data_IF_716437131902
#
_entry.id   IF_716437131902
#
_cell.length_a   1.000
_cell.length_b   1.000
_cell.length_c   1.000
_cell.angle_alpha   90.00
_cell.angle_beta   90.00
_cell.angle_gamma   90.00
#
_symmetry.space_group_name_H-M   'P 1'
#
loop_
_entity.id
_entity.type
_entity.pdbx_description
1 polymer ?
#
# COMPACT_ATOMS: atom_id res chain seq x y z
N UNK A 1 14.11 -24.29 -1.49
CA UNK A 1 13.49 -22.32 -0.66
C UNK A 1 15.48 -22.04 -0.19
N UNK A 2 15.87 -21.09 -0.68
CA UNK A 2 17.34 -20.97 -0.35
C UNK A 2 17.43 -20.75 1.24
N UNK A 3 17.70 -21.09 1.54
CA UNK A 3 18.25 -21.22 3.17
C UNK A 3 18.88 -19.59 3.67
N UNK A 4 18.39 -19.01 4.31
CA UNK A 4 18.98 -17.56 4.87
C UNK A 4 18.47 -16.44 4.49
N UNK A 5 17.48 -16.45 3.22
CA UNK A 5 16.82 -15.13 2.80
C UNK A 5 15.39 -15.82 2.84
N UNK A 6 14.51 -14.32 3.05
CA UNK A 6 13.20 -14.01 2.91
C UNK A 6 12.62 -13.59 1.64
N UNK A 7 13.27 -14.08 0.97
CA UNK A 7 12.97 -14.01 -0.60
C UNK A 7 11.95 -15.01 -0.77
N UNK A 8 10.84 -14.94 -1.03
CA UNK A 8 9.66 -15.68 -1.93
C UNK A 8 10.35 -17.03 -3.54
N UNK A 9 10.43 -18.01 -3.71
CA UNK A 9 10.62 -18.31 -4.82
C UNK A 9 8.99 -19.14 -5.47
N UNK A 10 9.33 -18.99 -6.88
CA UNK A 10 8.28 -19.62 -7.67
C UNK A 10 8.37 -20.73 -8.66
N UNK A 11 7.87 -21.73 -8.50
CA UNK A 11 8.05 -22.97 -9.30
C UNK A 11 6.85 -22.92 -10.71
N UNK A 12 7.35 -22.69 -11.54
CA UNK A 12 6.78 -22.65 -12.71
C UNK A 12 6.92 -24.11 -13.62
N UNK A 13 5.65 -24.81 -13.99
CA UNK A 13 5.10 -26.02 -14.91
C UNK A 13 4.91 -25.55 -16.34
N UNK A 14 5.95 -25.67 -17.22
CA UNK A 14 5.79 -25.68 -18.53
C UNK A 14 5.12 -26.91 -19.57
N UNK A 15 4.00 -26.34 -20.30
CA UNK A 15 3.75 -27.61 -20.96
C UNK A 15 2.90 -27.00 -22.25
N UNK A 16 2.64 -27.87 -23.20
CA UNK A 16 2.76 -27.49 -24.47
C UNK A 16 1.43 -27.37 -25.23
N UNK A 17 0.90 -26.50 -25.58
CA UNK A 17 -0.82 -26.97 -26.39
C UNK A 17 -1.77 -25.75 -25.39
N UNK A 18 -1.38 -25.27 -24.02
CA UNK A 18 -1.52 -24.35 -23.31
C UNK A 18 -2.64 -22.91 -23.25
N UNK A 19 -4.13 -23.08 -23.30
CA UNK A 19 -4.82 -22.19 -23.65
C UNK A 19 -5.05 -21.43 -22.07
N UNK A 20 -4.28 -21.44 -21.20
CA UNK A 20 -5.21 -20.85 -19.62
C UNK A 20 -3.67 -21.28 -18.88
N UNK A 21 -3.24 -20.84 -17.85
CA UNK A 21 -2.65 -21.02 -16.44
C UNK A 21 -2.81 -20.71 -15.76
N UNK A 22 -2.89 -21.85 -14.81
CA UNK A 22 -3.31 -22.14 -13.16
C UNK A 22 -2.02 -21.31 -12.09
N UNK A 23 -2.66 -20.91 -11.68
CA UNK A 23 -2.09 -19.97 -10.50
C UNK A 23 -1.72 -20.16 -9.28
N UNK A 24 -1.76 -20.55 -8.36
CA UNK A 24 -1.42 -21.22 -6.79
C UNK A 24 -1.00 -20.10 -5.91
N UNK A 25 -1.14 -19.61 -5.09
CA UNK A 25 -0.63 -19.18 -3.70
C UNK A 25 0.04 -19.81 -2.78
N UNK A 26 1.20 -20.51 -2.39
CA UNK A 26 1.23 -21.20 -2.16
C UNK A 26 2.00 -20.58 -0.41
N UNK A 27 2.41 -19.65 -0.37
CA UNK A 27 3.17 -18.59 0.35
C UNK A 27 2.63 -18.72 1.86
N UNK A 28 1.60 -18.92 2.50
CA UNK A 28 1.02 -19.37 3.86
C UNK A 28 1.18 -20.75 3.57
N UNK A 29 1.57 -21.77 2.75
CA UNK A 29 1.25 -23.25 3.01
C UNK A 29 2.43 -23.79 3.55
N UNK A 30 2.74 -23.80 5.05
CA UNK A 30 4.47 -23.80 5.14
C UNK A 30 3.84 -24.17 6.97
N UNK A 31 4.94 -25.05 7.97
CA UNK A 31 5.42 -25.03 8.79
C UNK A 31 5.95 -24.20 9.20
N UNK A 32 6.37 -23.05 9.98
CA UNK A 32 7.20 -22.60 10.70
C UNK A 32 8.25 -23.53 11.80
N UNK A 33 9.50 -23.75 10.83
CA UNK A 33 10.64 -24.21 11.68
C UNK A 33 11.40 -23.60 12.24
N UNK A 34 12.17 -23.90 13.29
CA UNK A 34 13.67 -22.92 13.86
C UNK A 34 14.56 -22.94 13.00
N UNK A 35 14.89 -23.37 11.93
CA UNK A 35 15.89 -22.85 11.14
C UNK A 35 15.48 -22.85 9.76
N UNK A 36 14.51 -23.29 9.33
CA UNK A 36 13.77 -22.89 8.17
C UNK A 36 12.23 -23.51 8.23
N UNK A 37 11.44 -23.03 6.92
CA UNK A 37 10.19 -23.42 7.17
C UNK A 37 10.52 -24.89 5.78
N UNK A 38 9.15 -25.93 6.39
CA UNK A 38 9.42 -27.32 6.33
C UNK A 38 7.33 -27.47 5.88
N UNK A 39 7.61 -28.12 4.90
CA UNK A 39 6.37 -28.71 4.40
C UNK A 39 5.54 -29.46 5.14
N UNK A 40 4.79 -29.98 5.68
CA UNK A 40 4.13 -31.66 5.87
C UNK A 40 3.49 -32.15 4.51
N UNK A 41 3.01 -33.51 4.92
CA UNK A 41 2.16 -34.31 4.11
C UNK A 41 0.69 -33.50 3.84
N UNK A 42 0.10 -32.79 4.18
CA UNK A 42 -1.34 -31.94 4.56
C UNK A 42 -0.66 -30.83 3.42
N UNK A 43 0.50 -30.11 3.70
CA UNK A 43 0.61 -28.96 3.16
C UNK A 43 0.88 -29.33 1.37
N UNK A 44 2.06 -30.46 1.24
CA UNK A 44 1.83 -30.43 0.13
C UNK A 44 0.52 -31.09 -0.70
N UNK A 45 0.03 -31.90 0.00
CA UNK A 45 -1.47 -32.25 -0.59
C UNK A 45 -2.43 -31.02 -1.05
N UNK A 46 -2.51 -30.28 -0.51
CA UNK A 46 -3.05 -28.49 -0.15
C UNK A 46 -3.15 -28.08 -1.56
N UNK A 47 -1.16 -27.62 -1.78
CA UNK A 47 -0.74 -27.35 -2.57
C UNK A 47 -1.33 -28.13 -4.37
N UNK A 48 -0.89 -29.14 -4.18
CA UNK A 48 -1.32 -30.45 -5.05
C UNK A 48 -2.63 -30.11 -5.51
N UNK A 49 -3.99 -30.42 -4.47
CA UNK A 49 -5.45 -30.01 -4.97
C UNK A 49 -5.54 -28.36 -5.24
N UNK A 50 -4.97 -27.93 -5.17
CA UNK A 50 -4.76 -26.62 -5.48
C UNK A 50 -3.96 -26.38 -7.22
N UNK A 51 -3.71 -27.12 -7.56
CA UNK A 51 -3.22 -27.08 -9.04
C UNK A 51 -4.11 -27.79 -9.54
N UNK A 52 -4.92 -28.54 -9.82
CA UNK A 52 -6.03 -29.48 -10.33
C UNK A 52 -7.68 -28.51 -10.19
N UNK A 53 -8.14 -27.60 -9.17
CA UNK A 53 -9.30 -27.16 -9.00
C UNK A 53 -9.09 -25.58 -8.48
N UNK A 54 -10.06 -24.79 -8.78
CA UNK A 54 -10.18 -23.39 -8.10
C UNK A 54 -10.77 -23.29 -6.64
N UNK A 55 -9.94 -22.28 -6.27
CA UNK A 55 -10.23 -22.05 -4.88
C UNK A 55 -9.14 -20.87 -4.74
N UNK A 56 -9.65 -20.64 -3.04
CA UNK A 56 -8.90 -19.40 -2.45
C UNK A 56 -7.71 -19.36 -2.70
N UNK A 57 -6.72 -20.54 -2.78
CA UNK A 57 -4.98 -19.77 -3.19
C UNK A 57 -5.31 -20.37 -4.50
N UNK A 58 -6.07 -20.24 -5.91
CA UNK A 58 -5.86 -20.76 -6.64
C UNK A 58 -6.61 -20.78 -7.94
N UNK A 59 -6.67 -20.12 -9.19
CA UNK A 59 -7.60 -19.99 -9.94
C UNK A 59 -6.50 -20.22 -11.76
N UNK A 60 -7.86 -20.63 -12.18
CA UNK A 60 -7.60 -21.03 -13.72
C UNK A 60 -7.81 -19.71 -14.63
N UNK A 61 -6.42 -18.78 -15.14
CA UNK A 61 -6.94 -17.75 -15.90
C UNK A 61 -6.74 -17.77 -17.18
N UNK A 62 -7.46 -17.20 -18.10
CA UNK A 62 -7.33 -17.54 -19.40
C UNK A 62 -6.24 -16.32 -20.19
N UNK A 63 -6.04 -16.51 -21.27
CA UNK A 63 -4.79 -15.39 -21.79
C UNK A 63 -5.44 -14.19 -21.89
N UNK A 64 -6.88 -13.93 -22.20
CA UNK A 64 -7.26 -13.04 -22.14
C UNK A 64 -6.97 -12.02 -21.28
N UNK A 65 -7.85 -12.52 -19.91
CA UNK A 65 -7.88 -12.47 -18.32
C UNK A 65 -6.05 -11.97 -17.86
N UNK A 66 -4.93 -12.85 -18.81
CA UNK A 66 -3.73 -12.47 -18.19
C UNK A 66 -3.34 -11.10 -19.08
N UNK A 67 -3.94 -10.76 -20.36
CA UNK A 67 -3.46 -9.88 -21.10
C UNK A 67 -4.17 -8.45 -20.58
N UNK A 68 -5.54 -8.82 -19.90
CA UNK A 68 -6.04 -7.59 -19.12
C UNK A 68 -5.34 -6.99 -17.85
N UNK A 69 -4.19 -8.37 -17.56
CA UNK A 69 -3.80 -7.80 -16.21
C UNK A 69 -2.57 -7.38 -16.00
N UNK A 70 -2.18 -6.99 -17.43
CA UNK A 70 -0.52 -6.94 -18.19
C UNK A 70 0.44 -8.44 -17.29
N UNK A 71 0.09 -9.31 -18.08
CA UNK A 71 0.58 -10.56 -17.81
C UNK A 71 1.41 -10.67 -16.19
N UNK A 72 0.19 -10.21 -15.35
CA UNK A 72 1.15 -10.35 -13.88
C UNK A 72 0.69 -11.89 -13.75
N UNK A 73 1.83 -12.39 -13.03
CA UNK A 73 1.36 -14.07 -12.53
C UNK A 73 0.94 -13.64 -10.90
N UNK A 74 0.29 -12.78 -10.33
CA UNK A 74 0.12 -12.63 -9.57
C UNK A 74 -0.79 -13.21 -9.01
N UNK A 75 -1.64 -13.85 -7.94
CA UNK A 75 -2.97 -14.54 -8.27
C UNK A 75 -3.91 -13.37 -7.77
N UNK A 76 -3.54 -12.65 -6.89
CA UNK A 76 -4.32 -11.46 -6.44
C UNK A 76 -5.09 -10.54 -7.14
N UNK A 77 -4.69 -10.22 -8.28
CA UNK A 77 -5.34 -9.76 -9.53
C UNK A 77 -6.27 -10.23 -10.35
N UNK A 78 -6.44 -11.83 -9.96
CA UNK A 78 -7.60 -12.47 -10.64
C UNK A 78 -8.37 -13.04 -9.35
N UNK A 79 -8.35 -12.52 -8.39
CA UNK A 79 -9.50 -12.97 -7.61
C UNK A 79 -10.83 -12.29 -7.75
N UNK A 80 -11.70 -12.89 -8.10
CA UNK A 80 -13.42 -12.11 -8.39
C UNK A 80 -13.97 -11.90 -7.01
N UNK A 81 -13.15 -10.67 -6.48
CA UNK A 81 -13.05 -9.68 -4.87
C UNK A 81 -13.30 -8.22 -5.67
N UNK A 82 -14.14 -8.44 -6.91
CA UNK A 82 -14.62 -6.98 -6.92
C UNK A 82 -15.63 -6.83 -5.84
N UNK A 83 -15.39 -6.73 -4.75
CA UNK A 83 -15.91 -6.75 -3.80
C UNK A 83 -16.68 -4.88 -4.52
N UNK A 84 -17.77 -5.30 -4.89
CA UNK A 84 -18.57 -3.79 -5.32
C UNK A 84 -18.83 -3.30 -4.02
N UNK A 85 -18.91 -2.18 -3.65
CA UNK A 85 -19.27 -1.30 -2.65
C UNK A 85 -20.59 -0.71 -3.65
N UNK A 86 -21.69 -0.79 -2.61
CA UNK A 86 -23.08 -0.22 -2.93
C UNK A 86 -22.76 1.35 -3.75
N UNK A 87 -21.81 2.20 -2.81
CA UNK A 87 -21.72 3.57 -2.77
C UNK A 87 -19.78 3.66 -3.10
N UNK A 88 -19.63 2.46 -3.61
CA UNK A 88 -17.86 2.38 -4.35
C UNK A 88 -17.70 3.63 -5.65
N UNK A 89 -16.69 4.60 -5.24
CA UNK A 89 -16.25 5.28 -6.35
C UNK A 89 -14.78 5.45 -6.43
N UNK A 90 -14.25 5.72 -7.42
CA UNK A 90 -12.50 5.37 -8.18
C UNK A 90 -12.02 6.58 -7.08
N UNK A 91 -10.85 6.41 -6.46
CA UNK A 91 -10.47 7.35 -5.52
C UNK A 91 -9.91 8.32 -6.19
N UNK A 92 -9.46 8.53 -7.25
CA UNK A 92 -9.15 9.75 -7.93
C UNK A 92 -10.41 10.54 -7.90
N UNK A 93 -11.78 10.29 -8.21
CA UNK A 93 -12.83 11.34 -7.67
C UNK A 93 -13.21 12.13 -6.40
N UNK A 94 -12.33 11.91 -5.90
CA UNK A 94 -11.79 12.63 -4.14
C UNK A 94 -10.88 13.07 -3.84
N UNK A 95 -9.68 12.75 -4.80
CA UNK A 95 -8.46 13.27 -4.62
C UNK A 95 -8.14 14.39 -5.31
N UNK A 96 -8.34 15.74 -4.71
CA UNK A 96 -7.85 17.19 -4.97
C UNK A 96 -6.29 17.05 -5.80
N UNK A 97 -5.00 16.53 -4.94
CA UNK A 97 -3.89 16.63 -5.51
C UNK A 97 -3.57 15.55 -4.58
N UNK A 98 -2.15 14.76 -5.92
CA UNK A 98 -1.74 13.65 -5.09
C UNK A 98 0.08 13.75 -5.47
N UNK A 99 1.08 14.00 -4.48
CA UNK A 99 2.26 13.94 -4.87
C UNK A 99 3.60 13.25 -4.21
N UNK A 100 4.14 12.31 -5.07
CA UNK A 100 4.75 11.94 -4.09
C UNK A 100 5.92 12.76 -3.58
N UNK A 101 6.98 12.92 -2.41
CA UNK A 101 7.40 13.62 -1.62
C UNK A 101 9.15 13.56 -2.49
N UNK A 102 9.61 14.99 -1.71
CA UNK A 102 10.81 15.05 -2.28
C UNK A 102 12.20 13.50 -2.57
N UNK A 103 12.73 12.97 -3.57
CA UNK A 103 13.26 12.54 -3.77
C UNK A 103 14.67 13.26 -3.12
N UNK A 104 15.26 13.35 -1.46
CA UNK A 104 16.52 13.40 -1.40
C UNK A 104 17.33 12.30 -1.27
N UNK A 105 18.69 12.58 -1.52
CA UNK A 105 19.82 11.63 -0.87
C UNK A 105 20.28 11.62 0.29
N UNK A 106 20.51 10.53 0.90
CA UNK A 106 21.14 10.62 2.24
C UNK A 106 22.66 12.31 2.38
N UNK A 107 23.08 12.32 1.83
CA UNK A 107 24.26 13.59 1.74
C UNK A 107 23.17 14.74 1.80
N UNK A 108 22.08 15.19 0.70
CA UNK A 108 21.34 16.13 0.57
C UNK A 108 20.51 16.27 2.13
N UNK A 109 19.61 14.93 2.63
CA UNK A 109 19.56 15.04 3.71
C UNK A 109 20.64 15.69 4.75
N UNK A 110 21.73 15.18 5.21
CA UNK A 110 22.66 15.81 6.35
C UNK A 110 22.94 17.22 6.01
N UNK A 111 22.75 17.64 4.71
CA UNK A 111 22.84 18.93 4.84
C UNK A 111 22.00 19.88 5.16
N UNK A 112 20.63 19.47 5.25
CA UNK A 112 19.28 20.03 5.34
C UNK A 112 18.98 20.04 6.74
N UNK A 113 19.40 18.73 7.53
CA UNK A 113 18.69 18.64 8.68
C UNK A 113 19.49 19.85 9.65
N UNK A 114 18.96 20.19 10.76
CA UNK A 114 19.18 21.22 12.17
C UNK A 114 19.12 20.86 13.09
N UNK A 115 20.07 20.98 14.01
CA UNK A 115 20.11 20.20 15.70
C UNK A 115 19.35 21.15 16.15
N UNK A 116 19.08 22.79 15.35
CA UNK A 116 18.37 23.46 16.58
C UNK A 116 16.43 23.32 16.29
N UNK A 117 15.87 23.29 17.01
CA UNK A 117 14.20 23.64 16.26
C UNK A 117 14.23 24.54 15.92
N UNK A 118 13.33 24.52 14.72
CA UNK A 118 12.28 25.04 13.75
C UNK A 118 11.02 25.07 13.52
N UNK A 119 10.39 25.71 12.74
CA UNK A 119 9.03 25.26 12.13
C UNK A 119 9.05 24.22 10.55
N UNK A 120 10.37 24.10 10.35
CA UNK A 120 10.78 23.15 9.23
C UNK A 120 11.03 21.46 9.56
N UNK A 121 10.73 21.05 9.21
CA UNK A 121 10.52 19.65 9.51
C UNK A 121 10.45 18.74 8.57
N UNK A 122 11.02 17.18 8.59
CA UNK A 122 10.88 15.88 7.18
C UNK A 122 10.41 15.24 7.86
N UNK A 123 9.25 14.48 7.36
CA UNK A 123 8.64 13.22 7.28
C UNK A 123 9.25 12.16 6.47
N UNK A 124 10.13 11.34 7.79
CA UNK A 124 9.92 10.11 6.72
C UNK A 124 9.22 8.73 6.98
N UNK A 125 9.48 7.63 6.00
CA UNK A 125 8.45 6.44 6.38
C UNK A 125 8.72 6.07 7.33
N UNK A 126 10.39 6.11 8.37
CA UNK A 126 10.39 5.83 10.06
C UNK A 126 9.26 6.29 10.79
N UNK A 127 9.12 7.69 10.43
CA UNK A 127 8.26 8.46 11.35
C UNK A 127 6.87 8.04 11.30
N UNK A 128 6.11 7.43 10.67
CA UNK A 128 4.74 6.65 10.67
C UNK A 128 4.78 4.94 11.27
N UNK A 129 4.18 5.08 12.40
CA UNK A 129 3.84 3.98 13.46
C UNK A 129 2.61 3.87 13.58
N UNK A 130 2.55 2.67 13.53
CA UNK A 130 0.48 2.31 13.80
C UNK A 130 -0.15 3.21 13.90
N UNK A 131 -0.38 3.76 12.10
CA UNK A 131 -0.86 4.65 11.71
C UNK A 131 -0.71 6.12 12.11
N UNK A 132 0.03 6.62 13.25
CA UNK A 132 0.43 7.61 13.15
C UNK A 132 1.87 8.31 12.96
N UNK A 133 1.68 9.61 12.94
CA UNK A 133 3.20 10.33 12.61
C UNK A 133 3.53 10.89 13.96
N UNK A 134 5.12 10.24 14.41
CA UNK A 134 5.45 10.68 15.21
C UNK A 134 5.58 12.44 15.67
N UNK A 135 5.24 12.66 17.12
CA UNK A 135 5.34 14.19 17.33
C UNK A 135 6.47 15.10 17.13
N UNK A 136 7.46 14.62 17.08
CA UNK A 136 8.92 14.57 17.31
C UNK A 136 9.50 14.19 15.43
N UNK A 137 9.72 15.06 14.29
CA UNK A 137 10.04 14.76 13.04
C UNK A 137 11.84 15.54 13.09
N UNK A 138 12.52 15.26 12.61
CA UNK A 138 13.67 15.78 12.21
C UNK A 138 13.42 17.51 11.56
N UNK A 139 13.98 18.49 12.41
CA UNK A 139 14.22 19.54 12.33
C UNK A 139 15.16 20.08 11.20
N UNK A 140 14.19 20.99 10.16
CA UNK A 140 15.44 21.01 8.63
C UNK A 140 16.18 22.77 9.10
N UNK A 141 16.94 22.87 8.39
CA UNK A 141 17.52 24.61 8.77
C UNK A 141 16.40 25.25 7.57
N UNK A 142 16.11 24.50 6.56
CA UNK A 142 15.43 25.63 5.44
C UNK A 142 14.78 24.72 4.32
N UNK A 143 13.78 25.01 3.64
CA UNK A 143 13.70 23.95 2.55
C UNK A 143 13.44 25.03 1.39
N UNK A 144 14.39 24.80 0.37
CA UNK A 144 13.95 25.13 -1.06
C UNK A 144 12.46 25.56 -1.32
N UNK A 145 12.59 26.79 -2.34
CA UNK A 145 11.41 26.88 -3.07
C UNK A 145 10.92 26.13 -3.94
N UNK A 146 12.06 25.42 -4.52
CA UNK A 146 11.67 24.30 -5.35
C UNK A 146 10.79 22.81 -4.80
N UNK A 147 11.58 22.79 -3.53
CA UNK A 147 10.90 21.54 -2.61
C UNK A 147 9.58 21.96 -1.54
N UNK A 148 9.27 23.14 -1.93
CA UNK A 148 7.74 23.54 -0.92
C UNK A 148 6.68 23.00 -2.11
N UNK A 149 6.43 22.69 -2.96
CA UNK A 149 5.63 21.30 -3.58
C UNK A 149 5.28 20.41 -3.18
N UNK A 150 6.29 19.73 -1.92
CA UNK A 150 6.37 18.52 -1.75
C UNK A 150 6.39 18.52 0.02
N UNK A 151 5.89 20.02 0.39
CA UNK A 151 5.25 19.96 1.78
C UNK A 151 3.95 19.75 2.00
N UNK A 152 3.98 18.59 3.13
CA UNK A 152 2.52 18.35 3.98
C UNK A 152 1.55 19.58 4.30
N UNK A 153 0.20 19.07 3.34
CA UNK A 153 -0.73 20.12 4.32
C UNK A 153 -1.55 19.25 5.33
N UNK A 154 -2.15 20.10 6.20
CA UNK A 154 -3.41 19.79 7.03
C UNK A 154 -4.12 19.34 6.60
N UNK A 155 -4.29 17.48 7.34
CA UNK A 155 -5.20 16.77 6.94
C UNK A 155 -5.04 16.01 5.66
N UNK A 156 -4.16 15.88 4.94
CA UNK A 156 -2.88 15.20 3.78
C UNK A 156 -3.04 13.69 4.54
N UNK A 157 -3.80 12.86 3.56
CA UNK A 157 -3.33 11.05 4.04
C UNK A 157 -2.23 11.21 3.55
N UNK A 158 -1.03 10.54 4.13
CA UNK A 158 -0.32 10.38 3.97
C UNK A 158 -0.25 8.47 3.44
N UNK A 159 0.65 8.01 2.50
CA UNK A 159 0.51 6.54 2.04
C UNK A 159 2.04 5.94 1.96
N UNK A 160 2.80 5.13 2.23
CA UNK A 160 3.93 4.74 2.02
C UNK A 160 4.04 4.25 0.44
N UNK A 161 5.18 4.40 -0.27
CA UNK A 161 5.36 4.15 -1.63
C UNK A 161 5.59 2.15 -2.20
N UNK A 162 6.18 1.66 -0.80
CA UNK A 162 6.72 0.69 -0.79
C UNK A 162 5.95 0.29 0.43
N UNK A 163 6.62 -1.33 0.83
CA UNK A 163 6.13 -1.42 1.77
C UNK A 163 5.36 -3.22 1.64
N UNK A 164 5.59 -3.70 3.02
CA UNK A 164 4.08 -4.61 3.03
C UNK A 164 4.40 -5.10 4.90
N UNK A 165 3.03 -4.06 5.74
CA UNK A 165 1.90 -3.50 5.05
C UNK A 165 2.14 -2.44 4.72
N UNK A 166 1.54 -1.49 4.23
CA UNK A 166 1.52 -0.26 3.65
C UNK A 166 1.34 0.29 5.00
N UNK A 167 1.97 2.11 5.58
CA UNK A 167 1.87 2.73 6.34
C UNK A 167 0.90 3.97 5.87
N UNK A 168 0.30 4.14 6.69
CA UNK A 168 -1.24 5.19 6.79
C UNK A 168 -0.93 5.99 7.64
N UNK A 169 -1.49 6.96 7.37
CA UNK A 169 -1.57 7.83 8.50
C UNK A 169 -1.96 9.68 7.58
N UNK A 170 -3.03 9.97 9.03
CA UNK A 170 -3.56 11.85 8.42
C UNK A 170 -2.49 12.55 9.25
N UNK A 171 -1.81 13.32 8.32
CA UNK A 171 -1.28 14.69 8.61
C UNK A 171 -1.59 15.81 9.27
N UNK A 172 -1.26 15.62 10.78
CA UNK A 172 -1.69 16.81 11.11
C UNK A 172 -0.76 18.13 11.54
N UNK A 173 -0.92 19.37 10.54
CA UNK A 173 0.04 20.35 10.25
C UNK A 173 -0.46 21.55 11.11
N UNK A 174 0.44 22.38 12.31
CA UNK A 174 -0.01 23.22 12.84
C UNK A 174 0.15 24.68 11.61
N UNK A 175 -0.29 25.88 12.29
CA UNK A 175 0.24 27.08 11.72
C UNK A 175 1.55 27.54 11.54
N UNK A 176 1.80 27.96 10.35
CA UNK A 176 3.47 28.23 10.37
C UNK A 176 4.47 26.85 10.07
N UNK A 177 4.12 25.75 10.39
CA UNK A 177 4.56 24.43 10.76
C UNK A 177 4.63 24.41 8.70
N UNK A 178 5.78 23.75 8.31
CA UNK A 178 6.48 23.19 7.40
C UNK A 178 6.86 21.56 7.28
N UNK A 179 5.91 20.68 6.62
CA UNK A 179 6.76 19.49 6.74
C UNK A 179 6.88 18.78 5.44
N UNK A 180 8.23 18.64 5.22
CA UNK A 180 8.66 18.15 3.57
C UNK A 180 8.43 16.90 3.91
N UNK A 181 7.28 15.87 2.82
CA UNK A 181 7.62 14.40 2.87
C UNK A 181 8.89 14.08 2.01
N UNK A 182 9.17 13.05 2.67
CA UNK A 182 10.36 12.14 1.63
C UNK A 182 9.45 11.35 0.37
N UNK A 183 10.43 10.57 -0.06
CA UNK A 183 9.99 10.66 -1.58
C UNK A 183 10.04 8.60 -1.74
N UNK A 184 9.35 8.24 -0.67
CA UNK A 184 9.04 7.51 -0.64
C UNK A 184 7.21 7.17 0.26
N UNK A 185 6.80 8.43 0.38
CA UNK A 185 5.43 9.11 0.68
C UNK A 185 4.59 9.49 -0.19
N UNK A 186 3.52 8.71 -0.60
CA UNK A 186 2.46 9.91 -1.38
C UNK A 186 2.24 10.70 -0.34
N UNK A 187 1.73 12.24 -0.73
CA UNK A 187 1.56 12.90 0.00
C UNK A 187 -0.17 13.56 -0.49
N UNK A 188 -1.69 12.76 -0.20
CA UNK A 188 -2.56 12.82 -0.81
C UNK A 188 -3.10 13.69 -0.10
N UNK A 189 -3.69 15.23 -0.44
CA UNK A 189 -4.78 15.76 -0.77
C UNK A 189 -6.18 15.68 -0.92
N UNK A 190 -7.24 15.16 0.17
CA UNK A 190 -8.53 15.01 -0.31
C UNK A 190 -9.53 15.81 -0.34
N UNK A 191 -10.58 15.53 -1.16
CA UNK A 191 -11.64 16.75 -1.20
C UNK A 191 -12.52 16.39 -0.06
N UNK A 192 -12.42 17.28 0.84
CA UNK A 192 -12.99 17.05 2.22
C UNK A 192 -14.67 17.19 2.14
N UNK A 193 -15.15 17.83 1.37
CA UNK A 193 -16.33 17.85 1.21
C UNK A 193 -16.57 16.99 0.89
N UNK A 194 -16.12 15.74 0.35
CA UNK A 194 -16.72 14.29 -0.25
C UNK A 194 -16.40 13.08 0.51
N UNK A 195 -15.06 13.77 1.35
CA UNK A 195 -14.56 12.52 1.72
C UNK A 195 -13.48 12.95 3.05
N UNK A 196 -13.67 12.09 3.92
CA UNK A 196 -13.13 12.29 5.37
C UNK A 196 -11.72 11.36 5.38
N UNK A 197 -10.76 12.09 5.65
CA UNK A 197 -9.23 11.15 5.71
C UNK A 197 -9.12 10.31 6.58
N UNK A 198 -9.39 10.84 7.51
CA UNK A 198 -9.27 9.60 8.78
C UNK A 198 -10.55 8.32 8.70
N UNK A 199 -11.40 8.69 7.52
CA UNK A 199 -12.85 7.62 7.45
C UNK A 199 -11.66 7.16 6.34
N UNK A 200 -11.29 7.45 5.26
CA UNK A 200 -10.61 6.53 4.22
C UNK A 200 -9.09 6.09 5.11
N UNK A 201 -8.95 6.96 5.86
CA UNK A 201 -7.35 5.63 6.82
C UNK A 201 -8.01 4.43 7.29
N UNK A 202 -8.92 4.77 7.50
CA UNK A 202 -9.41 3.57 8.62
C UNK A 202 -10.10 2.12 7.45
N UNK A 203 -10.24 2.78 6.42
CA UNK A 203 -11.11 1.34 5.60
C UNK A 203 -9.58 1.31 4.50
N UNK A 204 -8.77 2.16 4.88
CA UNK A 204 -7.92 1.38 3.73
C UNK A 204 -6.63 0.67 4.55
N UNK A 205 -6.77 0.70 6.08
CA UNK A 205 -6.38 -0.15 7.19
C UNK A 205 -7.14 -1.40 7.27
N UNK A 206 -8.37 -1.43 7.00
CA UNK A 206 -9.07 -2.44 7.29
C UNK A 206 -8.81 -3.76 6.69
N UNK A 207 -9.22 -5.05 6.80
CA UNK A 207 -9.27 -6.18 5.89
C UNK A 207 -9.41 -6.52 4.16
N UNK A 208 -10.27 -5.56 4.00
CA UNK A 208 -10.97 -4.83 2.66
C UNK A 208 -9.57 -4.29 2.21
N UNK A 209 -9.25 -2.46 2.48
CA UNK A 209 -8.73 -2.31 2.51
C UNK A 209 -7.03 -2.48 2.02
N UNK A 210 -7.23 -3.42 2.89
CA UNK A 210 -5.39 -4.15 2.82
C UNK A 210 -5.59 -5.43 1.38
N UNK A 211 -6.62 -5.81 1.45
CA UNK A 211 -6.54 -6.47 0.44
C UNK A 211 -6.46 -5.99 -1.07
N UNK A 212 -7.78 -4.54 -0.72
CA UNK A 212 -7.72 -4.16 -2.23
C UNK A 212 -6.39 -2.85 -2.81
N UNK A 213 -5.14 -2.66 -1.61
CA UNK A 213 -4.09 -2.06 -1.83
C UNK A 213 -2.92 -3.29 -2.52
N UNK A 214 -3.11 -4.65 -1.84
CA UNK A 214 -2.56 -5.51 -2.38
C UNK A 214 -2.67 -6.05 -4.08
N UNK A 215 -3.75 -6.14 -4.24
CA UNK A 215 -4.29 -6.31 -5.65
C UNK A 215 -3.48 -5.22 -6.86
N UNK A 216 -3.30 -3.96 -6.02
CA UNK A 216 -2.57 -3.01 -7.43
C UNK A 216 -1.13 -3.05 -6.91
N UNK A 217 -0.58 -3.62 -6.01
CA UNK A 217 0.65 -3.78 -5.46
C UNK A 217 1.77 -4.57 -6.69
N UNK A 218 2.65 -3.98 -7.32
CA UNK A 218 3.96 -4.63 -8.09
C UNK A 218 5.19 -5.04 -7.20
N UNK A 219 5.80 -6.00 -7.56
CA UNK A 219 6.92 -6.19 -7.26
C UNK A 219 6.66 -7.55 -5.98
N UNK A 220 7.72 -8.38 -5.69
CA UNK A 220 7.57 -9.50 -5.24
C UNK A 220 8.65 -8.99 -3.65
N UNK A 221 9.90 -8.32 -3.79
CA UNK A 221 10.88 -8.34 -2.63
C UNK A 221 10.28 -7.04 -2.55
N UNK A 222 9.74 -6.09 -2.62
CA UNK A 222 9.62 -5.07 -2.04
C UNK A 222 8.43 -4.80 -2.90
N UNK A 223 7.35 -4.52 -2.46
CA UNK A 223 6.55 -4.84 -2.68
C UNK A 223 5.87 -3.15 -3.16
N UNK A 224 4.98 -1.83 -4.27
CA UNK A 224 5.05 -0.67 -4.63
C UNK A 224 3.56 -0.43 -5.26
N UNK A 225 3.27 0.56 -4.79
CA UNK A 225 2.03 1.19 -5.29
C UNK A 225 2.40 2.11 -6.70
N UNK A 226 1.58 2.04 -7.79
CA UNK A 226 2.37 3.27 -8.99
C UNK A 226 0.90 4.10 -8.62
N UNK A 227 1.38 5.37 -8.79
CA UNK A 227 0.25 6.74 -8.28
C UNK A 227 -0.95 6.16 -9.49
N UNK A 228 -1.00 5.68 -10.61
CA UNK A 228 -2.34 5.78 -11.51
C UNK A 228 -2.98 4.13 -11.18
N UNK A 229 -2.33 2.89 -10.31
CA UNK A 229 -2.85 1.94 -10.18
C UNK A 229 -3.74 2.46 -8.77
N UNK A 230 -3.24 3.65 -7.67
CA UNK A 230 -3.86 4.29 -6.47
C UNK A 230 -5.12 5.00 -7.22
N UNK A 231 -4.93 6.01 -7.79
CA UNK A 231 -6.12 6.43 -8.20
C UNK A 231 -6.97 5.76 -8.91
N UNK A 232 -7.54 4.78 -9.42
CA UNK A 232 -8.12 3.70 -10.02
C UNK A 232 -8.88 2.78 -8.99
N UNK A 233 -8.23 2.86 -7.42
CA UNK A 233 -8.69 1.94 -7.15
C UNK A 233 -10.31 2.51 -6.59
N UNK A 234 -11.14 1.60 -6.21
CA UNK A 234 -12.14 1.48 -5.59
C UNK A 234 -12.52 1.50 -3.88
N UNK A 235 -12.95 2.82 -3.76
CA UNK A 235 -13.11 2.90 -2.04
C UNK A 235 -14.76 3.11 -1.97
N UNK A 236 -15.23 2.40 -0.82
CA UNK A 236 -16.57 2.57 -0.23
C UNK A 236 -16.65 4.25 -0.41
N UNK A 237 -17.84 4.75 -0.83
CA UNK A 237 -18.01 6.56 0.04
C UNK A 237 -19.21 6.46 0.34
N UNK A 238 -19.65 6.17 1.88
CA UNK A 238 -20.63 6.31 1.97
C UNK A 238 -21.12 8.19 2.51
N UNK A 239 -22.43 8.67 2.85
CA UNK A 239 -22.28 9.97 3.43
C UNK A 239 -21.29 10.15 3.90
N UNK A 240 -21.11 11.73 3.92
CA UNK A 240 -19.99 12.25 4.98
C UNK A 240 -20.26 12.46 6.77
N UNK A 241 -21.60 12.30 6.45
CA UNK A 241 -22.33 12.57 7.97
C UNK A 241 -21.54 10.87 8.59
N UNK A 242 -21.37 9.54 8.03
CA UNK A 242 -21.30 8.61 8.21
C UNK A 242 -20.25 8.35 8.49
N UNK A 243 -19.13 8.74 7.27
CA UNK A 243 -18.07 8.86 6.83
C UNK A 243 -17.41 9.78 8.67
N UNK A 244 -17.91 10.47 8.91
CA UNK A 244 -17.85 11.51 10.39
C UNK A 244 -17.82 10.34 11.18
N UNK A 245 -18.92 9.72 11.59
CA UNK A 245 -19.34 8.94 12.65
C UNK A 245 -18.36 7.28 12.68
N UNK A 246 -17.73 6.91 11.89
CA UNK A 246 -17.14 6.13 11.33
C UNK A 246 -15.66 6.63 12.16
N UNK A 247 -14.95 7.72 11.65
CA UNK A 247 -13.78 8.49 11.72
C UNK A 247 -13.45 8.72 13.25
N UNK A 248 -14.54 9.42 13.86
CA UNK A 248 -14.66 9.56 15.16
C UNK A 248 -14.39 8.32 16.57
N UNK A 249 -15.20 6.93 15.68
CA UNK A 249 -14.80 6.20 16.55
C UNK A 249 -13.68 5.27 16.36
N UNK A 250 -12.91 5.53 15.05
CA UNK A 250 -11.62 4.82 14.95
C UNK A 250 -10.37 5.85 15.46
N UNK A 251 -10.80 7.35 15.67
CA UNK A 251 -9.85 8.03 16.48
C UNK A 251 -9.47 8.12 17.85
N UNK A 252 -11.21 7.59 18.35
CA UNK A 252 -11.12 7.70 20.01
C UNK A 252 -10.92 6.19 20.51
#
# INVERSE_FOLDING_TARGET
>A
MFSGTNIPTSMIVLSRGNQSVRLVDASETYQQGRRQNEFSEEDIEKIVSATQADGENSKLISLEELRKNEYSLNLSRYRDNDVQYENGVTFKSIIKNITRGAACTASQMDEMVSEKETNMQFLMLSNIQNGIIDEKLPYLKEIDEKLAKYCVKNNSLILSKNGSPFKIAVATVQDEQKILANGNLYVIELDETKANPYYIKAFLESEQGIAALKRITVGTTIPSIGVDKLKNLIVPLPALEEQNQIATKYTG
#
